data_IF_315863900531
#
_entry.id   IF_315863900531
#
_cell.length_a   1.000
_cell.length_b   1.000
_cell.length_c   1.000
_cell.angle_alpha   90.00
_cell.angle_beta   90.00
_cell.angle_gamma   90.00
#
_symmetry.space_group_name_H-M   'P 1'
#
loop_
_entity.id
_entity.type
_entity.pdbx_description
1 polymer ?
#
# COMPACT_ATOMS: atom_id res chain seq x y z
N UNK A 1 -7.55 -21.25 12.06
CA UNK A 1 -8.60 -20.20 11.76
C UNK A 1 -8.17 -19.44 10.61
N UNK A 2 -9.07 -19.38 9.59
CA UNK A 2 -8.38 -18.45 8.61
C UNK A 2 -9.81 -17.39 8.63
N UNK A 3 -9.26 -16.24 8.58
CA UNK A 3 -9.87 -14.74 9.01
C UNK A 3 -9.75 -13.29 8.57
N UNK A 4 -10.40 -12.73 8.30
CA UNK A 4 -10.02 -11.25 7.83
C UNK A 4 -9.69 -10.40 8.92
N UNK A 5 -8.92 -9.76 9.30
CA UNK A 5 -9.10 -8.27 10.66
C UNK A 5 -9.72 -7.33 10.05
N UNK A 6 -10.47 -7.37 11.16
CA UNK A 6 -11.51 -5.95 11.31
C UNK A 6 -11.02 -4.76 12.18
N UNK A 7 -10.27 -5.44 12.94
CA UNK A 7 -9.13 -4.60 13.63
C UNK A 7 -8.01 -4.85 14.32
N UNK A 8 -7.07 -4.71 14.32
CA UNK A 8 -5.90 -4.94 14.97
C UNK A 8 -5.29 -4.35 16.06
N UNK A 9 -5.06 -4.43 16.92
CA UNK A 9 -4.09 -2.99 18.25
C UNK A 9 -3.48 -3.79 19.15
N UNK A 10 -2.23 -2.96 19.42
CA UNK A 10 -1.52 -3.27 20.93
C UNK A 10 -2.09 -2.40 22.24
N UNK A 11 -2.56 -2.48 22.90
CA UNK A 11 -2.37 -2.70 24.14
C UNK A 11 -1.48 -2.22 25.39
N UNK A 12 -1.54 -1.53 26.06
CA UNK A 12 -0.03 -1.25 26.57
C UNK A 12 0.81 -1.99 27.67
N UNK A 13 0.11 -2.94 27.87
CA UNK A 13 0.52 -4.07 28.50
C UNK A 13 1.30 -4.86 27.26
N UNK A 14 1.50 -4.90 26.13
CA UNK A 14 2.72 -5.07 24.83
C UNK A 14 1.34 -6.26 24.56
N UNK A 15 0.65 -6.66 24.79
CA UNK A 15 -0.74 -7.76 24.25
C UNK A 15 -1.05 -6.86 22.83
N UNK A 16 -1.47 -8.34 21.90
CA UNK A 16 -2.15 -7.64 20.73
C UNK A 16 -3.66 -8.46 20.82
N UNK A 17 -4.47 -7.35 20.46
CA UNK A 17 -6.24 -7.93 20.13
C UNK A 17 -6.28 -7.55 18.69
N UNK A 18 -7.07 -8.90 18.60
CA UNK A 18 -7.26 -8.97 17.32
C UNK A 18 -8.92 -8.96 17.25
N UNK A 19 -9.52 -8.11 16.06
CA UNK A 19 -10.66 -8.30 15.89
C UNK A 19 -10.85 -9.59 14.50
N UNK A 20 -11.71 -10.56 14.94
CA UNK A 20 -11.29 -11.38 13.03
C UNK A 20 -13.05 -11.40 12.88
N UNK A 21 -12.91 -11.51 11.55
CA UNK A 21 -13.93 -11.47 10.68
C UNK A 21 -14.40 -11.98 9.21
N UNK A 22 -15.36 -12.94 9.09
CA UNK A 22 -15.68 -13.71 8.14
C UNK A 22 -16.68 -13.05 7.17
N UNK A 23 -16.34 -12.76 5.67
CA UNK A 23 -17.18 -11.45 4.62
C UNK A 23 -17.67 -12.63 3.87
N UNK A 24 -19.54 -12.24 3.99
CA UNK A 24 -19.86 -13.05 2.24
C UNK A 24 -18.83 -12.90 1.08
N UNK A 25 -18.81 -13.37 0.36
CA UNK A 25 -17.94 -13.47 -0.84
C UNK A 25 -18.76 -12.47 -2.30
N UNK A 26 -20.13 -12.37 -1.97
CA UNK A 26 -20.77 -11.99 -2.73
C UNK A 26 -21.40 -10.18 -2.21
N UNK A 27 -21.62 -9.97 -1.03
CA UNK A 27 -22.27 -8.78 -0.45
C UNK A 27 -21.06 -8.32 0.05
N UNK A 28 -19.88 -9.13 0.53
CA UNK A 28 -18.95 -7.86 1.50
C UNK A 28 -19.00 -7.70 3.00
N UNK A 29 -20.52 -8.32 3.19
CA UNK A 29 -21.02 -8.17 4.63
C UNK A 29 -20.24 -8.88 5.09
N UNK A 30 -19.59 -8.84 6.91
CA UNK A 30 -19.43 -9.41 8.13
C UNK A 30 -20.67 -10.75 8.37
N UNK A 31 -20.31 -11.83 8.10
CA UNK A 31 -21.40 -13.13 8.51
C UNK A 31 -20.96 -13.72 9.65
N UNK A 32 -19.85 -13.37 10.67
CA UNK A 32 -19.28 -13.95 11.46
C UNK A 32 -18.03 -12.99 12.37
N UNK A 33 -18.14 -13.16 13.57
CA UNK A 33 -17.48 -11.88 14.08
C UNK A 33 -17.09 -12.71 15.23
N UNK A 34 -15.16 -12.69 15.86
CA UNK A 34 -14.63 -13.56 17.23
C UNK A 34 -13.53 -12.00 17.05
N UNK A 35 -13.22 -12.43 18.60
CA UNK A 35 -12.34 -11.39 19.24
C UNK A 35 -11.06 -12.36 19.48
N UNK A 36 -10.17 -11.85 18.94
CA UNK A 36 -9.08 -12.89 19.67
C UNK A 36 -7.65 -12.29 20.21
N UNK A 37 -6.70 -12.53 21.12
CA UNK A 37 -5.95 -12.44 22.10
C UNK A 37 -4.53 -12.41 22.25
N UNK A 38 -3.41 -11.53 21.49
CA UNK A 38 -1.77 -12.51 21.25
C UNK A 38 -1.48 -12.05 22.63
N UNK A 39 -1.20 -12.82 23.81
CA UNK A 39 -0.29 -12.63 25.19
C UNK A 39 0.61 -12.17 24.61
N UNK A 40 1.19 -10.86 25.08
CA UNK A 40 2.79 -10.21 25.19
C UNK A 40 3.98 -11.11 24.92
N UNK A 41 3.97 -12.53 25.31
CA UNK A 41 5.00 -13.20 25.90
C UNK A 41 4.96 -14.24 24.24
N UNK A 42 4.04 -14.39 23.44
CA UNK A 42 3.81 -14.69 22.06
C UNK A 42 4.08 -13.44 21.39
N UNK A 43 3.38 -12.63 21.24
CA UNK A 43 3.00 -11.26 20.29
C UNK A 43 4.78 -10.73 20.48
N UNK A 44 5.21 -10.84 21.03
CA UNK A 44 7.26 -10.15 20.92
C UNK A 44 8.04 -10.85 20.31
N UNK A 45 7.29 -12.38 19.80
CA UNK A 45 8.20 -13.09 18.81
C UNK A 45 7.60 -12.83 17.16
N UNK A 46 6.08 -13.75 17.57
CA UNK A 46 5.39 -13.23 16.31
C UNK A 46 5.30 -11.87 15.49
N UNK A 47 5.03 -11.07 15.96
CA UNK A 47 5.29 -9.61 15.41
C UNK A 47 6.45 -9.56 14.30
N UNK A 48 7.72 -9.37 15.08
CA UNK A 48 9.16 -8.90 14.00
C UNK A 48 9.09 -10.08 13.54
N UNK A 49 8.50 -11.67 13.32
CA UNK A 49 9.30 -12.83 12.77
C UNK A 49 8.18 -12.09 11.17
N UNK A 50 6.26 -11.72 11.68
CA UNK A 50 5.55 -11.83 10.50
C UNK A 50 5.97 -10.03 9.52
N UNK A 51 6.47 -9.14 10.33
CA UNK A 51 7.00 -7.95 9.60
C UNK A 51 8.48 -8.23 9.29
N UNK A 52 9.06 -9.01 9.84
CA UNK A 52 10.04 -9.28 9.00
C UNK A 52 9.79 -10.05 7.44
N UNK A 53 8.99 -10.97 7.16
CA UNK A 53 8.58 -12.03 6.52
C UNK A 53 7.47 -10.95 5.20
N UNK A 54 7.11 -10.49 5.87
CA UNK A 54 5.62 -9.98 4.67
C UNK A 54 5.95 -8.43 4.37
N UNK A 55 6.90 -8.22 4.80
CA UNK A 55 7.81 -6.53 5.24
C UNK A 55 6.36 -5.17 5.32
N UNK A 56 5.22 -5.86 6.27
CA UNK A 56 4.08 -5.02 6.37
C UNK A 56 3.99 -5.75 8.18
N UNK A 57 3.22 -4.13 8.51
CA UNK A 57 2.68 -4.26 9.58
C UNK A 57 1.17 -5.44 10.31
N UNK A 58 0.76 -6.04 10.79
CA UNK A 58 -0.30 -6.79 10.86
C UNK A 58 -1.55 -5.14 11.28
N UNK A 59 -2.27 -5.71 10.46
CA UNK A 59 -3.42 -4.18 9.99
C UNK A 59 -4.84 -4.74 9.59
N UNK A 60 -5.58 -4.16 10.02
CA UNK A 60 -7.20 -4.05 9.27
C UNK A 60 -7.23 -4.21 7.90
N UNK A 61 -7.96 -5.75 6.82
CA UNK A 61 -8.53 -5.40 5.53
C UNK A 61 -7.06 -6.81 5.70
N UNK A 62 -6.27 -7.34 6.37
CA UNK A 62 -5.36 -8.34 6.22
C UNK A 62 -6.17 -9.55 6.51
N UNK A 63 -6.18 -10.40 5.08
CA UNK A 63 -6.26 -11.45 5.32
C UNK A 63 -5.08 -12.65 6.15
N UNK A 64 -5.25 -13.49 7.46
CA UNK A 64 -4.35 -14.47 8.24
C UNK A 64 -5.01 -15.50 8.54
N UNK A 65 -4.12 -16.71 8.25
CA UNK A 65 -3.90 -17.66 9.13
C UNK A 65 -3.48 -17.86 10.22
N UNK A 66 -4.40 -18.35 11.62
CA UNK A 66 -4.04 -17.81 13.01
C UNK A 66 -4.10 -19.35 13.58
N UNK A 67 -3.14 -19.60 14.01
CA UNK A 67 -2.91 -20.92 15.39
C UNK A 67 -3.50 -20.65 16.35
N UNK A 68 -4.99 -20.89 16.66
CA UNK A 68 -5.46 -20.68 17.71
C UNK A 68 -6.20 -21.54 19.15
N UNK A 69 -5.89 -21.25 19.65
CA UNK A 69 -7.23 -22.30 21.18
C UNK A 69 -8.14 -21.11 21.51
N UNK A 70 -8.80 -21.77 22.15
CA UNK A 70 -10.09 -21.67 22.48
C UNK A 70 -9.85 -21.34 24.35
N UNK A 71 -9.82 -20.48 24.84
CA UNK A 71 -9.93 -20.35 25.96
C UNK A 71 -11.49 -19.43 26.74
N UNK A 72 -12.00 -20.06 27.95
CA UNK A 72 -13.36 -19.48 28.41
C UNK A 72 -12.58 -19.04 29.96
N UNK A 73 -12.76 -17.22 30.53
CA UNK A 73 -12.65 -16.81 31.46
C UNK A 73 -14.07 -16.56 32.03
N UNK A 74 -14.02 -16.60 33.58
CA UNK A 74 -15.67 -16.25 33.96
C UNK A 74 -16.34 -15.09 33.61
N UNK A 75 -15.25 -14.31 34.02
CA UNK A 75 -16.09 -12.68 34.02
C UNK A 75 -15.36 -12.34 32.59
N UNK A 76 -14.89 -12.62 31.36
CA UNK A 76 -14.82 -12.27 30.20
C UNK A 76 -15.61 -12.77 28.88
N UNK A 77 -15.58 -14.21 29.58
CA UNK A 77 -16.12 -15.11 28.40
C UNK A 77 -15.58 -16.02 27.61
N UNK A 78 -15.61 -16.23 26.56
CA UNK A 78 -15.36 -16.97 25.42
C UNK A 78 -14.47 -16.10 24.35
N UNK A 79 -13.28 -16.25 24.61
CA UNK A 79 -12.08 -15.59 23.56
C UNK A 79 -11.26 -16.93 22.50
N UNK A 80 -10.68 -16.76 21.44
CA UNK A 80 -9.52 -17.38 20.69
C UNK A 80 -8.54 -16.67 21.14
N UNK A 81 -7.25 -17.35 21.54
CA UNK A 81 -6.12 -17.05 22.21
C UNK A 81 -4.77 -17.62 20.85
N UNK A 82 -4.22 -16.65 20.50
CA UNK A 82 -3.60 -16.66 19.11
C UNK A 82 -2.11 -17.11 19.86
N UNK A 83 -2.02 -18.65 19.06
CA UNK A 83 -0.71 -18.83 19.45
C UNK A 83 0.38 -18.22 18.19
N UNK A 84 0.15 -18.43 17.12
CA UNK A 84 0.92 -18.50 16.10
C UNK A 84 0.02 -17.51 14.67
N UNK A 85 0.72 -17.15 13.47
CA UNK A 85 0.20 -16.34 12.21
C UNK A 85 1.57 -16.50 11.19
N UNK A 86 0.78 -17.44 10.56
CA UNK A 86 1.17 -17.83 9.11
C UNK A 86 1.52 -16.68 8.46
N UNK A 87 2.81 -16.22 8.30
CA UNK A 87 2.78 -14.71 7.10
C UNK A 87 3.04 -15.33 5.80
N UNK A 88 3.10 -16.68 5.68
CA UNK A 88 3.07 -16.88 4.01
C UNK A 88 1.88 -17.05 3.63
N UNK A 89 0.67 -17.73 4.46
CA UNK A 89 -0.39 -17.08 4.25
C UNK A 89 -1.05 -16.26 3.53
N UNK A 90 -0.62 -14.94 4.24
CA UNK A 90 -1.01 -13.34 4.32
C UNK A 90 -0.30 -12.88 2.92
N UNK A 91 1.14 -13.40 2.79
CA UNK A 91 1.90 -13.00 1.41
C UNK A 91 1.26 -13.88 0.24
N UNK A 92 0.54 -14.90 -0.04
CA UNK A 92 0.25 -15.35 -0.81
C UNK A 92 -1.48 -14.82 -1.29
N UNK A 93 -2.16 -14.42 -0.33
CA UNK A 93 -3.27 -13.63 -0.04
C UNK A 93 -3.13 -12.61 -1.04
N UNK A 94 -1.65 -11.52 -0.47
CA UNK A 94 -1.63 -10.40 -1.31
C UNK A 94 -0.89 -10.47 -3.17
N UNK A 95 -0.09 -11.46 -3.15
CA UNK A 95 0.24 -11.58 -4.35
C UNK A 95 -0.78 -12.15 -5.25
N UNK A 96 -2.01 -12.95 -4.80
CA UNK A 96 -3.37 -13.18 -5.37
C UNK A 96 -3.83 -12.13 -5.78
N UNK A 97 -4.17 -11.17 -4.73
CA UNK A 97 -5.00 -9.51 -5.06
C UNK A 97 -4.41 -9.31 -6.15
N UNK A 98 -2.90 -8.66 -5.83
CA UNK A 98 -2.56 -8.23 -6.87
C UNK A 98 -2.28 -9.15 -8.36
N UNK A 99 -2.44 -10.10 -9.06
CA UNK A 99 -2.44 -10.98 -10.03
C UNK A 99 -4.20 -10.45 -10.58
N UNK A 100 -5.08 -10.07 -9.70
CA UNK A 100 -6.51 -10.55 -10.04
C UNK A 100 -6.47 -9.06 -10.45
N UNK A 101 -6.04 -7.97 -9.96
CA UNK A 101 -6.23 -6.51 -10.39
C UNK A 101 -5.48 -6.53 -11.64
N UNK A 102 -4.10 -6.93 -11.98
CA UNK A 102 -3.12 -6.82 -13.42
C UNK A 102 -4.05 -7.83 -14.43
N UNK A 103 -5.31 -8.50 -14.10
CA UNK A 103 -5.40 -9.43 -14.65
C UNK A 103 -7.28 -8.76 -15.26
N UNK A 104 -7.49 -7.43 -14.24
CA UNK A 104 -8.46 -7.16 -14.40
C UNK A 104 -8.19 -5.70 -15.70
N UNK A 105 -7.05 -4.98 -15.20
CA UNK A 105 -6.67 -3.91 -15.93
C UNK A 105 -6.14 -4.81 -17.22
N UNK A 106 -5.99 -5.74 -17.82
CA UNK A 106 -5.45 -6.47 -18.94
C UNK A 106 -6.82 -7.09 -19.46
N UNK A 107 -8.00 -7.27 -19.12
CA UNK A 107 -9.33 -7.90 -19.64
C UNK A 107 -10.10 -6.09 -20.33
N UNK A 108 -9.77 -5.48 -19.06
CA UNK A 108 -10.20 -3.79 -19.72
C UNK A 108 -9.65 -3.21 -20.84
N UNK A 109 -8.30 -3.19 -21.18
CA UNK A 109 -7.50 -2.76 -22.36
C UNK A 109 -6.38 -1.87 -21.67
N UNK A 110 -6.71 -1.58 -20.51
CA UNK A 110 -5.89 -0.15 -20.12
C UNK A 110 -4.17 -0.75 -19.56
N UNK A 111 -4.35 -2.17 -19.25
CA UNK A 111 -3.12 -2.25 -18.56
C UNK A 111 -1.19 -1.44 -19.04
N UNK A 112 -1.49 -1.46 -20.62
CA UNK A 112 -0.29 -0.69 -21.25
C UNK A 112 -0.50 0.46 -21.48
N UNK A 113 -1.31 1.25 -21.43
CA UNK A 113 -1.88 2.40 -21.14
C UNK A 113 -0.71 3.17 -20.88
N UNK A 114 0.07 3.45 -20.05
CA UNK A 114 0.78 4.44 -19.11
C UNK A 114 2.37 4.04 -20.55
N UNK A 115 2.30 2.98 -20.41
CA UNK A 115 3.78 2.51 -21.65
C UNK A 115 3.84 3.30 -22.73
N UNK A 116 2.65 3.37 -23.37
CA UNK A 116 2.61 4.08 -24.85
C UNK A 116 3.12 5.84 -24.81
N UNK A 117 3.40 6.07 -23.48
CA UNK A 117 2.95 7.18 -23.48
C UNK A 117 4.27 7.66 -23.37
N UNK A 118 4.98 8.70 -24.19
CA UNK A 118 6.27 8.88 -24.40
C UNK A 118 6.75 10.25 -22.99
N UNK A 119 7.73 10.07 -22.85
CA UNK A 119 8.33 11.39 -21.62
C UNK A 119 8.54 12.65 -22.84
N UNK A 120 8.05 13.85 -22.61
CA UNK A 120 8.76 14.67 -23.01
C UNK A 120 10.38 15.01 -23.38
N UNK A 121 10.81 15.04 -24.27
CA UNK A 121 12.55 15.20 -24.63
C UNK A 121 13.01 16.42 -23.60
N UNK A 122 12.06 17.12 -23.22
CA UNK A 122 12.47 18.45 -22.20
C UNK A 122 11.35 18.03 -21.32
N UNK A 123 11.08 17.09 -20.17
CA UNK A 123 10.39 17.17 -19.31
C UNK A 123 10.73 18.31 -17.81
N UNK A 124 10.50 18.66 -17.86
CA UNK A 124 11.01 19.96 -16.99
C UNK A 124 9.92 20.29 -16.07
N UNK A 125 8.19 20.60 -16.11
CA UNK A 125 7.04 20.63 -15.37
C UNK A 125 6.88 19.51 -14.67
N UNK A 126 7.21 19.07 -13.89
CA UNK A 126 6.67 17.86 -12.76
C UNK A 126 5.97 17.91 -11.77
N UNK A 127 4.49 17.36 -11.48
CA UNK A 127 3.98 17.10 -10.52
C UNK A 127 3.65 16.56 -9.76
N UNK A 128 4.60 16.59 -8.54
CA UNK A 128 5.20 15.28 -7.32
C UNK A 128 3.44 15.01 -6.73
N UNK A 129 3.29 13.63 -6.41
CA UNK A 129 3.02 12.94 -5.70
C UNK A 129 3.56 12.90 -4.27
N UNK A 130 3.50 13.23 -3.11
CA UNK A 130 4.21 12.74 -1.96
C UNK A 130 3.67 13.31 -0.62
N UNK A 131 4.22 12.74 0.49
CA UNK A 131 3.76 13.48 1.46
C UNK A 131 4.65 14.61 1.94
N UNK A 132 4.16 16.29 2.12
CA UNK A 132 5.07 17.08 2.49
C UNK A 132 6.16 16.46 3.66
N UNK A 133 5.56 16.06 4.27
CA UNK A 133 7.38 15.77 5.41
C UNK A 133 8.61 14.30 4.95
N UNK A 134 7.70 13.40 3.65
CA UNK A 134 8.60 12.44 2.94
C UNK A 134 10.14 13.02 2.84
N UNK A 135 10.89 12.00 3.37
CA UNK A 135 12.65 12.44 3.24
C UNK A 135 12.98 12.09 1.56
N UNK A 136 12.27 11.06 1.11
CA UNK A 136 12.56 10.84 -0.22
C UNK A 136 11.57 12.17 -1.14
N UNK A 137 11.00 12.67 -1.06
CA UNK A 137 10.57 14.06 -1.75
C UNK A 137 11.52 15.24 -1.79
N UNK A 138 12.06 15.00 -0.39
CA UNK A 138 13.18 16.24 -0.28
C UNK A 138 14.61 15.82 -0.79
N UNK A 139 14.96 14.59 -0.99
CA UNK A 139 16.05 13.86 -2.05
C UNK A 139 15.96 13.85 -3.38
N UNK A 140 14.36 13.75 -3.28
CA UNK A 140 14.09 13.73 -5.33
C UNK A 140 14.43 15.46 -5.38
N UNK A 141 13.72 16.52 -4.69
CA UNK A 141 13.92 17.37 -5.16
C UNK A 141 14.79 18.06 -5.17
N UNK A 142 16.13 17.75 -3.99
CA UNK A 142 17.70 18.30 -4.13
C UNK A 142 18.46 17.75 -5.41
N UNK A 143 18.40 16.36 -5.41
CA UNK A 143 19.05 15.70 -6.74
C UNK A 143 18.66 15.96 -8.56
N UNK A 144 16.94 16.44 -8.46
CA UNK A 144 16.82 17.42 -9.56
C UNK A 144 17.70 18.72 -8.97
N UNK A 145 17.86 19.56 -7.96
CA UNK A 145 18.40 20.70 -8.12
C UNK A 145 20.22 20.71 -8.37
N UNK A 146 20.61 19.95 -7.66
CA UNK A 146 22.29 19.10 -7.97
C UNK A 146 22.71 18.79 -8.90
N UNK A 147 21.86 18.63 -10.07
CA UNK A 147 22.18 17.83 -11.20
C UNK A 147 23.41 18.22 -12.21
N UNK A 148 24.17 17.29 -12.32
CA UNK A 148 25.31 17.73 -13.49
C UNK A 148 25.22 18.93 -14.57
N UNK A 149 24.46 18.45 -14.72
CA UNK A 149 23.97 19.09 -16.14
C UNK A 149 23.34 20.58 -16.46
N UNK A 150 23.53 21.29 -15.40
CA UNK A 150 22.43 22.47 -15.02
C UNK A 150 21.35 22.52 -15.46
N UNK A 151 19.82 21.72 -15.80
CA UNK A 151 19.09 21.52 -16.10
C UNK A 151 18.42 21.75 -14.98
N UNK A 152 17.69 22.84 -15.67
CA UNK A 152 16.21 23.47 -14.35
C UNK A 152 14.53 22.61 -14.55
N UNK A 153 14.59 22.55 -13.10
CA UNK A 153 12.97 21.81 -12.92
C UNK A 153 12.10 22.44 -11.74
N UNK A 154 10.85 22.51 -12.44
CA UNK A 154 10.62 23.22 -12.19
C UNK A 154 9.28 21.67 -11.35
N UNK A 155 9.00 21.66 -9.90
CA UNK A 155 8.60 20.77 -9.44
C UNK A 155 7.54 21.35 -8.61
N UNK A 156 5.82 20.92 -8.26
CA UNK A 156 4.99 21.29 -7.73
C UNK A 156 4.44 19.81 -6.96
N UNK A 157 4.07 20.32 -5.36
CA UNK A 157 4.16 19.21 -4.53
C UNK A 157 2.20 19.04 -4.12
N UNK A 158 1.69 18.08 -4.81
CA UNK A 158 0.56 17.74 -4.56
C UNK A 158 0.31 16.72 -3.28
N UNK A 159 0.03 17.12 -2.00
CA UNK A 159 0.26 16.18 -0.70
C UNK A 159 -0.96 15.47 -0.56
N UNK A 160 0.14 13.87 -0.89
CA UNK A 160 -1.21 12.99 -0.30
C UNK A 160 -0.71 11.60 0.91
N UNK A 161 -1.36 11.49 1.26
CA UNK A 161 -1.10 10.22 2.39
C UNK A 161 -0.62 8.93 1.92
N UNK A 162 0.66 8.66 2.48
CA UNK A 162 1.69 7.45 1.68
C UNK A 162 1.87 6.21 2.11
N UNK A 163 1.05 6.28 3.45
CA UNK A 163 0.76 5.32 4.44
C UNK A 163 -0.48 5.23 5.04
N UNK A 164 -0.33 3.91 4.98
CA UNK A 164 -2.70 3.05 5.74
C UNK A 164 -3.46 3.13 4.80
N UNK A 165 -4.03 3.13 5.72
CA UNK A 165 -5.55 3.02 4.62
C UNK A 165 -6.21 4.45 3.98
N UNK A 166 -5.37 5.86 4.34
CA UNK A 166 -6.50 6.58 3.34
C UNK A 166 -5.47 6.72 1.98
N UNK A 167 -4.25 5.76 1.45
CA UNK A 167 -3.23 6.14 0.56
C UNK A 167 -4.02 6.20 -0.80
N UNK A 168 -5.25 5.36 -1.36
CA UNK A 168 -5.80 5.30 -2.05
C UNK A 168 -6.32 6.50 -2.68
N UNK A 169 -7.62 6.84 -1.79
CA UNK A 169 -8.25 8.09 -1.83
C UNK A 169 -7.68 9.27 -1.85
N UNK A 170 -6.18 9.61 -1.25
CA UNK A 170 -5.19 10.65 -1.33
C UNK A 170 -4.53 10.77 -2.87
N UNK A 171 -4.38 9.70 -3.19
CA UNK A 171 -3.37 9.30 -3.93
C UNK A 171 -4.46 10.14 -5.94
N UNK A 172 -5.69 9.50 -5.30
CA UNK A 172 -6.64 9.74 -6.64
C UNK A 172 -7.09 11.17 -6.22
N UNK A 173 -7.29 11.75 -5.32
CA UNK A 173 -7.67 13.50 -4.99
C UNK A 173 -6.49 14.11 -5.55
N UNK A 174 -5.09 13.80 -5.14
CA UNK A 174 -4.23 14.53 -5.65
C UNK A 174 -4.28 14.53 -7.83
N UNK A 175 -4.25 13.09 -8.16
CA UNK A 175 -4.36 13.03 -9.36
C UNK A 175 -5.73 13.74 -10.21
N UNK A 176 -6.76 13.79 -9.46
CA UNK A 176 -7.89 14.72 -9.95
C UNK A 176 -7.45 15.94 -9.67
N UNK A 177 -6.78 16.43 -9.28
CA UNK A 177 -6.44 17.74 -8.94
C UNK A 177 -5.22 18.23 -9.92
N UNK A 178 -4.59 17.44 -10.21
CA UNK A 178 -3.13 17.55 -11.55
C UNK A 178 -4.18 17.24 -12.53
N UNK A 179 -4.76 16.34 -12.37
CA UNK A 179 -5.54 16.32 -14.34
C UNK A 179 -6.73 17.53 -14.61
N UNK A 180 -7.28 18.30 -13.80
CA UNK A 180 -8.16 19.56 -13.92
C UNK A 180 -6.33 21.08 -14.23
N UNK A 181 -5.60 20.56 -14.24
CA UNK A 181 -4.60 21.25 -14.87
C UNK A 181 -3.46 20.71 -15.53
N UNK A 182 -3.80 19.74 -16.01
CA UNK A 182 -2.67 18.77 -16.73
C UNK A 182 -1.94 19.60 -17.64
N UNK A 183 -2.45 20.62 -18.50
CA UNK A 183 -1.25 21.14 -19.45
C UNK A 183 -0.57 21.95 -18.88
N UNK A 184 -0.33 21.78 -17.77
CA UNK A 184 1.13 22.93 -16.59
C UNK A 184 1.98 21.97 -16.77
N UNK A 185 1.46 20.52 -16.87
CA UNK A 185 2.37 19.15 -16.40
C UNK A 185 2.99 18.76 -17.90
N UNK A 186 4.29 18.04 -17.85
CA UNK A 186 5.13 17.28 -18.60
C UNK A 186 4.68 16.05 -18.05
N UNK A 187 4.71 15.50 -16.42
CA UNK A 187 4.86 14.19 -16.11
C UNK A 187 4.32 14.41 -14.58
N UNK A 188 3.96 12.92 -14.03
CA UNK A 188 3.66 12.66 -12.12
C UNK A 188 4.45 11.82 -12.15
N UNK A 189 5.23 12.25 -10.72
CA UNK A 189 6.08 11.70 -10.27
C UNK A 189 5.16 11.15 -8.61
N UNK A 190 5.15 10.08 -8.41
CA UNK A 190 4.65 9.05 -7.06
C UNK A 190 5.62 8.76 -6.58
N UNK A 191 5.68 9.53 -5.44
CA UNK A 191 7.44 9.36 -4.36
C UNK A 191 6.90 9.32 -3.11
N UNK A 192 7.54 7.98 -2.53
CA UNK A 192 7.08 7.13 -1.52
C UNK A 192 8.11 7.59 -0.48
N UNK A 193 8.55 8.69 0.53
CA UNK A 193 9.76 8.11 0.98
C UNK A 193 9.92 6.59 2.25
N UNK A 194 11.30 6.65 2.29
CA UNK A 194 11.34 5.71 3.14
C UNK A 194 10.75 5.82 4.52
N UNK A 195 10.32 4.88 4.65
CA UNK A 195 10.01 3.92 6.46
C UNK A 195 10.10 2.68 6.99
N UNK A 196 10.47 2.50 7.70
CA UNK A 196 11.11 1.21 8.15
C UNK A 196 10.59 -0.26 8.24
N UNK A 197 9.26 0.03 7.82
CA UNK A 197 8.29 -0.97 6.91
C UNK A 197 7.84 -0.21 6.18
N UNK A 198 7.78 -0.78 4.92
CA UNK A 198 7.44 -0.58 3.56
C UNK A 198 5.62 -1.18 3.63
N UNK A 199 4.73 -0.58 4.51
CA UNK A 199 3.72 -1.18 3.94
C UNK A 199 2.89 -0.29 2.61
N UNK A 200 2.72 -1.15 1.57
CA UNK A 200 2.08 -0.88 0.31
C UNK A 200 1.04 -1.33 -0.09
N UNK A 201 0.47 -2.10 0.76
CA UNK A 201 -0.95 -2.44 0.80
C UNK A 201 -1.96 -1.24 -0.08
N UNK A 202 -2.05 0.14 0.80
CA UNK A 202 -2.97 1.10 0.33
C UNK A 202 -2.66 1.73 -1.56
N UNK A 203 -1.16 0.98 -2.09
CA UNK A 203 -1.20 1.02 -3.66
C UNK A 203 -1.64 0.06 -4.27
N UNK A 204 -1.86 -1.49 -3.76
CA UNK A 204 -2.27 -2.02 -4.24
C UNK A 204 -3.64 -2.52 -4.40
N UNK A 205 -4.70 -1.62 -4.83
CA UNK A 205 -6.30 -1.27 -5.21
C UNK A 205 -6.35 -1.07 -6.32
N UNK A 206 -7.55 -1.59 -7.03
CA UNK A 206 -8.19 -1.54 -8.72
C UNK A 206 -8.26 -0.21 -8.52
N UNK A 207 -8.75 -0.16 -7.87
CA UNK A 207 -9.40 1.92 -8.26
C UNK A 207 -8.43 2.30 -8.79
N UNK A 208 -7.07 2.51 -7.88
CA UNK A 208 -5.85 3.65 -7.62
C UNK A 208 -5.11 2.58 -9.02
N UNK A 209 -4.99 1.78 -9.58
CA UNK A 209 -4.61 1.16 -10.65
C UNK A 209 -4.93 1.69 -11.83
N UNK A 210 -6.24 1.51 -12.01
CA UNK A 210 -7.22 2.18 -12.99
C UNK A 210 -6.87 3.91 -13.25
N UNK A 211 -6.98 4.33 -11.98
CA UNK A 211 -6.66 5.86 -12.43
C UNK A 211 -5.04 6.14 -12.69
N UNK A 212 -4.46 5.75 -12.38
CA UNK A 212 -2.45 5.76 -13.09
C UNK A 212 -3.12 5.03 -13.98
N UNK A 213 -3.44 4.11 -14.63
CA UNK A 213 -3.26 3.68 -16.01
C UNK A 213 -4.22 4.49 -17.23
N UNK A 214 -5.38 5.22 -16.91
CA UNK A 214 -5.53 5.86 -17.72
C UNK A 214 -5.42 7.30 -17.35
N UNK A 215 -4.38 7.94 -16.78
CA UNK A 215 -3.73 9.89 -16.75
C UNK A 215 -3.39 9.40 -17.79
N UNK A 216 -3.73 11.00 -18.22
CA UNK A 216 -3.33 11.49 -19.31
C UNK A 216 -1.66 11.48 -19.57
N UNK A 217 -1.35 12.05 -19.03
CA UNK A 217 0.43 12.09 -18.76
C UNK A 217 1.17 10.85 -18.00
N UNK A 218 2.30 10.68 -18.58
CA UNK A 218 2.91 9.56 -17.68
C UNK A 218 3.28 10.08 -16.49
N UNK A 219 3.19 8.66 -15.48
CA UNK A 219 3.52 8.28 -14.36
C UNK A 219 4.67 7.62 -14.36
N UNK A 220 5.51 8.65 -13.47
CA UNK A 220 6.89 7.84 -12.81
C UNK A 220 5.94 7.26 -11.22
N UNK A 221 6.84 6.18 -10.99
CA UNK A 221 6.66 5.46 -9.55
C UNK A 221 7.99 5.63 -8.84
N UNK A 222 8.02 6.34 -7.99
CA UNK A 222 9.47 5.79 -7.03
C UNK A 222 8.78 5.48 -5.62
N UNK A 223 8.04 3.94 -5.42
CA UNK A 223 7.43 3.58 -4.31
C UNK A 223 8.03 2.22 -3.83
N UNK A 224 9.17 2.33 -2.52
CA UNK A 224 9.59 1.04 -2.01
C UNK A 224 10.87 0.99 -2.45
N UNK A 225 11.31 -0.10 -2.45
CA UNK A 225 13.06 -0.63 -2.61
C UNK A 225 12.89 -1.61 -3.71
N UNK A 226 13.91 -2.00 -4.74
CA UNK A 226 14.08 -3.05 -5.12
C UNK A 226 13.58 -4.43 -5.76
N UNK A 227 12.54 -4.75 -3.77
CA UNK A 227 12.57 -6.03 -4.01
C UNK A 227 10.87 -5.77 -3.45
N UNK A 228 10.56 -4.47 -3.36
CA UNK A 228 9.11 -4.22 -2.91
C UNK A 228 8.09 -4.26 -4.60
N UNK A 229 7.02 -5.02 -4.54
CA UNK A 229 6.28 -5.10 -5.82
C UNK A 229 4.76 -4.55 -5.21
N UNK A 230 4.34 -3.38 -6.47
CA UNK A 230 2.43 -3.08 -5.79
C UNK A 230 2.30 -3.23 -7.76
N UNK A 231 1.14 -3.39 -7.86
CA UNK A 231 0.50 -2.73 -9.01
C UNK A 231 0.49 -1.74 -9.77
N UNK A 232 0.80 -0.33 -8.85
CA UNK A 232 1.33 0.68 -9.52
C UNK A 232 2.35 0.29 -10.57
N UNK A 233 3.65 -0.41 -10.15
CA UNK A 233 4.90 -0.60 -11.31
C UNK A 233 4.78 -1.57 -12.19
N UNK A 234 3.60 -1.66 -12.88
CA UNK A 234 3.20 -2.83 -13.43
C UNK A 234 2.42 -1.52 -14.46
N UNK A 235 1.59 -0.64 -13.53
CA UNK A 235 1.29 -0.08 -14.49
C UNK A 235 1.21 1.45 -15.47
N UNK A 236 2.52 1.82 -14.55
CA UNK A 236 3.26 3.08 -14.29
C UNK A 236 4.62 2.21 -15.07
N UNK A 237 5.24 3.34 -15.63
CA UNK A 237 6.86 3.70 -16.39
C UNK A 237 7.92 3.35 -14.73
N UNK A 238 8.22 2.24 -13.88
CA UNK A 238 8.57 2.18 -13.25
C UNK A 238 10.16 3.17 -13.62
N UNK A 239 10.79 3.83 -12.75
CA UNK A 239 11.99 4.71 -13.27
C UNK A 239 13.11 3.24 -12.47
N UNK A 240 13.14 2.58 -13.28
CA UNK A 240 14.91 2.15 -13.75
C UNK A 240 15.90 2.59 -13.69
N UNK A 241 16.99 2.17 -12.30
CA UNK A 241 17.51 3.04 -11.47
C UNK A 241 16.99 4.36 -11.46
#
# INVERSE_FOLDING_TARGET
VEAELSEAHEGYGGHCYLELIEKDERSNTPIAKAHASCWRNRWMFIKPNFERITGQRIHAGMKVLLKVHAQFHENYGFSWIVDDIDPNYTMGDMARKRLEIINTLKAEGVFELQKELALPMFCQRIAVISSATAAGHGDFCYQLADNDYGLQFQTRLFPATMQGEGVEQSVIAALDSINAEWEQFDCVVIIRGGGATSDLSGFDTLALAENVANFPLPIITGIGHERDESCLLYTSDAADE
#
